data_IF_488647634585
#
_entry.id   IF_488647634585
#
_cell.length_a   1.000
_cell.length_b   1.000
_cell.length_c   1.000
_cell.angle_alpha   90.00
_cell.angle_beta   90.00
_cell.angle_gamma   90.00
#
_symmetry.space_group_name_H-M   'P 1'
#
loop_
_entity.id
_entity.type
_entity.pdbx_description
1 polymer ?
#
# COMPACT_ATOMS: atom_id res chain seq x y z
N UNK A 1 22.74 17.32 -4.08
CA UNK A 1 23.25 16.79 -5.38
C UNK A 1 22.79 14.77 -5.53
N UNK A 2 22.69 14.53 -4.19
CA UNK A 2 22.46 12.89 -4.69
C UNK A 2 21.30 12.95 -4.91
N UNK A 3 19.83 13.51 -4.86
CA UNK A 3 18.45 13.66 -5.14
C UNK A 3 18.33 13.19 -6.78
N UNK A 4 19.38 14.53 -7.27
CA UNK A 4 19.09 14.48 -9.27
C UNK A 4 19.81 13.38 -9.46
N UNK A 5 20.45 12.61 -9.32
CA UNK A 5 20.77 11.09 -9.61
C UNK A 5 19.73 10.05 -9.54
N UNK A 6 19.11 9.94 -8.57
CA UNK A 6 18.64 9.38 -7.94
C UNK A 6 17.03 9.27 -8.80
N UNK A 7 16.78 10.76 -9.04
CA UNK A 7 15.75 10.79 -10.09
C UNK A 7 15.96 10.32 -11.40
N UNK A 8 17.05 10.15 -11.84
CA UNK A 8 17.69 10.04 -13.24
C UNK A 8 17.68 8.11 -13.69
N UNK A 9 17.72 7.19 -12.25
CA UNK A 9 18.02 5.78 -12.28
C UNK A 9 16.70 5.29 -12.36
N UNK A 10 15.48 6.15 -12.30
CA UNK A 10 13.99 5.31 -11.97
C UNK A 10 12.83 6.73 -13.12
N UNK A 11 13.20 6.66 -14.56
CA UNK A 11 12.50 7.80 -14.97
C UNK A 11 10.74 7.22 -14.99
N UNK A 12 10.46 6.29 -14.77
CA UNK A 12 8.74 5.89 -14.41
C UNK A 12 8.26 5.75 -13.33
N UNK A 13 8.69 6.12 -12.35
CA UNK A 13 8.52 6.91 -10.76
C UNK A 13 8.43 8.34 -10.61
N UNK A 14 9.31 8.64 -11.25
CA UNK A 14 9.32 10.48 -11.40
C UNK A 14 7.97 10.43 -11.69
N UNK A 15 8.18 10.49 -13.28
CA UNK A 15 6.96 10.89 -14.05
C UNK A 15 5.50 10.06 -13.41
N UNK A 16 5.39 9.18 -12.76
CA UNK A 16 4.18 8.90 -11.70
C UNK A 16 3.88 9.52 -10.59
N UNK A 17 4.64 10.43 -9.94
CA UNK A 17 5.16 11.47 -8.51
C UNK A 17 4.67 12.79 -9.12
N UNK A 18 5.22 12.65 -10.84
CA UNK A 18 4.89 14.40 -11.18
C UNK A 18 3.69 14.65 -11.70
N UNK A 19 2.93 13.16 -12.05
CA UNK A 19 1.74 13.13 -12.76
C UNK A 19 0.57 13.14 -11.58
N UNK A 20 0.53 12.48 -10.50
CA UNK A 20 -0.05 12.26 -9.51
C UNK A 20 -0.07 13.75 -8.49
N UNK A 21 0.91 14.46 -8.69
CA UNK A 21 1.13 15.89 -8.25
C UNK A 21 0.07 16.91 -8.90
N UNK A 22 0.21 17.11 -10.41
CA UNK A 22 -0.18 17.54 -11.30
C UNK A 22 -1.85 17.27 -10.81
N UNK A 23 -2.31 15.82 -11.13
CA UNK A 23 -3.61 15.30 -11.29
C UNK A 23 -3.86 16.24 -9.89
N UNK A 24 -3.16 15.84 -8.79
CA UNK A 24 -3.68 16.82 -7.55
C UNK A 24 -3.97 18.20 -7.60
N UNK A 25 -3.23 18.86 -7.69
CA UNK A 25 -3.34 20.86 -7.91
C UNK A 25 -4.79 21.09 -8.96
N UNK A 26 -4.48 20.31 -10.31
CA UNK A 26 -6.00 20.49 -11.21
C UNK A 26 -7.17 19.93 -10.17
N UNK A 27 -7.15 18.74 -9.84
CA UNK A 27 -8.38 18.71 -8.37
C UNK A 27 -8.78 19.34 -7.78
N UNK A 28 -7.63 19.87 -6.92
CA UNK A 28 -8.29 21.42 -6.14
C UNK A 28 -8.28 22.32 -6.38
N UNK A 29 -7.84 22.75 -7.77
CA UNK A 29 -8.09 23.80 -8.52
C UNK A 29 -9.28 23.96 -8.79
N UNK A 30 -9.78 22.83 -9.13
CA UNK A 30 -11.36 22.28 -10.12
C UNK A 30 -12.32 22.92 -8.79
N UNK A 31 -11.81 21.88 -8.29
CA UNK A 31 -12.82 22.21 -6.83
C UNK A 31 -13.32 23.42 -5.94
N UNK A 32 -12.41 24.30 -6.33
CA UNK A 32 -12.42 25.67 -5.35
C UNK A 32 -13.41 26.43 -6.40
N UNK A 33 -13.20 26.20 -7.88
CA UNK A 33 -13.52 26.72 -8.92
C UNK A 33 -15.40 26.53 -8.74
N UNK A 34 -15.54 25.32 -8.81
CA UNK A 34 -16.54 24.92 -8.48
C UNK A 34 -17.45 25.41 -7.56
N UNK A 35 -17.14 25.09 -6.59
CA UNK A 35 -17.51 25.37 -4.95
C UNK A 35 -18.00 26.97 -5.11
N UNK A 36 -16.89 28.10 -5.54
CA UNK A 36 -17.44 29.55 -5.56
C UNK A 36 -18.71 29.70 -6.50
N UNK A 37 -18.38 28.95 -7.46
CA UNK A 37 -19.71 29.11 -8.53
C UNK A 37 -20.69 28.58 -8.50
N UNK A 38 -20.80 27.52 -7.97
CA UNK A 38 -21.96 26.92 -6.93
C UNK A 38 -22.85 27.45 -5.99
N UNK A 39 -21.84 28.26 -4.77
CA UNK A 39 -22.03 29.09 -3.88
C UNK A 39 -22.80 30.50 -4.33
N UNK A 40 -22.24 31.32 -5.61
CA UNK A 40 -22.43 32.46 -5.75
C UNK A 40 -24.20 32.47 -6.32
N UNK A 41 -24.04 31.24 -6.87
CA UNK A 41 -25.83 31.06 -7.77
C UNK A 41 -26.44 31.03 -6.41
N UNK A 42 -26.48 30.25 -5.19
CA UNK A 42 -27.05 29.55 -4.23
C UNK A 42 -27.30 30.61 -3.24
N UNK A 43 -26.29 31.53 -3.18
CA UNK A 43 -26.39 32.93 -2.05
C UNK A 43 -27.34 34.00 -3.27
N UNK A 44 -27.18 34.05 -4.67
CA UNK A 44 -27.99 34.39 -5.20
C UNK A 44 -29.58 35.02 -5.23
N UNK A 45 -29.91 33.36 -4.85
CA UNK A 45 -31.26 32.57 -5.14
C UNK A 45 -32.10 33.13 -3.57
N UNK A 46 -30.90 33.13 -2.63
CA UNK A 46 -31.59 32.97 -1.20
C UNK A 46 -31.67 34.64 -0.97
N UNK A 47 -30.44 35.27 -1.28
CA UNK A 47 -30.83 36.91 -1.30
C UNK A 47 -31.92 37.57 -1.99
N UNK A 48 -32.33 37.34 -3.23
CA UNK A 48 -33.27 37.46 -4.09
C UNK A 48 -34.41 37.22 -3.29
N UNK A 49 -34.93 35.73 -2.53
CA UNK A 49 -35.99 35.30 -2.16
C UNK A 49 -36.45 35.88 -0.74
N UNK A 50 -35.36 36.36 0.29
CA UNK A 50 -34.85 37.22 1.63
C UNK A 50 -35.24 38.64 0.68
N UNK A 51 -34.87 39.45 -0.25
CA UNK A 51 -35.29 40.63 -0.50
C UNK A 51 -36.75 40.92 -0.88
N UNK A 52 -37.47 39.90 -1.93
CA UNK A 52 -38.45 39.67 -2.40
C UNK A 52 -39.51 39.33 -1.66
N UNK A 53 -39.76 38.75 -0.71
CA UNK A 53 -40.78 38.28 0.69
C UNK A 53 -40.92 39.34 1.45
N UNK A 54 -39.43 40.15 2.11
CA UNK A 54 -39.46 40.90 3.08
C UNK A 54 -40.08 41.99 2.03
N UNK A 55 -39.53 42.35 0.82
CA UNK A 55 -40.60 43.23 0.24
C UNK A 55 -41.82 43.38 -0.07
N UNK A 56 -42.30 42.35 -0.29
CA UNK A 56 -43.58 41.82 -0.34
C UNK A 56 -44.69 42.33 1.06
N UNK A 57 -43.89 41.38 2.07
CA UNK A 57 -44.06 41.47 3.56
C UNK A 57 -44.32 43.34 4.47
N UNK A 58 -43.48 43.91 3.68
CA UNK A 58 -43.26 45.27 3.87
C UNK A 58 -44.08 46.36 3.48
N UNK A 59 -44.96 45.77 2.39
CA UNK A 59 -46.40 46.35 1.01
C UNK A 59 -47.14 47.25 2.51
N UNK A 60 -48.06 46.10 3.51
CA UNK A 60 -49.05 46.83 4.21
C UNK A 60 -48.53 47.65 5.02
N UNK A 61 -47.39 47.46 5.30
CA UNK A 61 -47.10 48.71 6.97
C UNK A 61 -46.61 49.63 5.99
N UNK A 62 -45.86 49.58 4.62
CA UNK A 62 -45.58 50.74 3.61
C UNK A 62 -46.96 51.73 3.28
N UNK A 63 -47.85 50.79 2.94
CA UNK A 63 -48.89 51.70 2.52
C UNK A 63 -50.10 52.53 3.29
N UNK A 64 -49.89 52.00 5.02
CA UNK A 64 -50.46 52.83 6.18
C UNK A 64 -49.07 53.34 7.04
N UNK A 65 -48.18 53.72 6.51
CA UNK A 65 -47.23 54.22 6.87
C UNK A 65 -46.95 54.05 8.51
N UNK A 66 -47.25 52.85 8.79
CA UNK A 66 -46.88 52.32 9.80
C UNK A 66 -45.18 51.98 10.14
N UNK A 67 -44.43 52.70 10.35
CA UNK A 67 -43.03 52.87 10.87
C UNK A 67 -42.15 52.03 11.69
N UNK A 68 -43.26 51.78 12.57
CA UNK A 68 -43.35 50.82 13.68
C UNK A 68 -43.43 49.59 13.39
N UNK A 69 -44.43 48.80 12.24
CA UNK A 69 -44.52 47.85 11.78
C UNK A 69 -43.47 47.37 10.86
N UNK A 70 -42.81 48.25 9.99
CA UNK A 70 -41.78 48.41 9.07
C UNK A 70 -40.49 47.69 9.87
N UNK A 71 -40.37 49.13 10.73
CA UNK A 71 -39.37 48.04 12.17
C UNK A 71 -39.32 46.66 12.63
N UNK A 72 -40.39 46.83 12.60
CA UNK A 72 -40.72 45.24 13.45
C UNK A 72 -40.38 44.16 12.21
N UNK A 73 -40.30 44.08 10.90
CA UNK A 73 -40.64 43.22 9.94
C UNK A 73 -38.60 43.41 9.60
N UNK A 74 -38.20 44.38 9.98
CA UNK A 74 -36.97 44.42 9.17
C UNK A 74 -35.78 44.12 9.97
N UNK A 75 -36.19 44.47 11.81
CA UNK A 75 -35.63 43.37 12.83
C UNK A 75 -35.62 42.11 12.76
N UNK A 76 -37.08 41.12 12.35
CA UNK A 76 -37.06 39.69 12.48
C UNK A 76 -36.22 39.33 10.87
N UNK A 77 -36.08 40.24 9.81
CA UNK A 77 -35.36 39.58 9.05
C UNK A 77 -33.72 40.19 9.67
N UNK A 78 -33.58 40.98 10.05
CA UNK A 78 -32.28 41.34 10.15
C UNK A 78 -31.54 39.89 11.47
N UNK A 79 -32.51 39.38 11.98
CA UNK A 79 -32.10 38.41 12.98
C UNK A 79 -31.40 36.97 11.97
N UNK A 80 -32.35 36.65 10.96
CA UNK A 80 -31.40 35.73 9.69
C UNK A 80 -30.15 35.75 9.53
N UNK A 81 -29.49 34.22 10.04
CA UNK A 81 -27.80 33.65 9.53
C UNK A 81 -27.62 34.70 8.28
N UNK A 82 -26.15 35.17 8.50
CA UNK A 82 -25.60 35.85 7.16
C UNK A 82 -26.52 37.14 7.00
N UNK A 83 -27.57 37.66 7.36
CA UNK A 83 -28.04 38.85 7.02
C UNK A 83 -26.89 40.22 8.27
N UNK A 84 -26.67 40.83 7.72
CA UNK A 84 -25.98 42.01 8.36
C UNK A 84 -26.88 43.14 8.58
N UNK A 85 -27.73 43.32 7.59
CA UNK A 85 -28.59 44.44 7.93
C UNK A 85 -29.34 44.76 6.71
N UNK A 86 -30.60 45.44 6.82
CA UNK A 86 -31.34 45.44 6.06
C UNK A 86 -31.56 46.98 5.88
N UNK A 87 -31.94 47.80 4.60
CA UNK A 87 -32.10 49.45 4.67
C UNK A 87 -34.01 49.66 3.65
N UNK A 88 -34.67 50.13 3.99
CA UNK A 88 -35.40 49.84 3.31
C UNK A 88 -35.05 51.92 2.53
N UNK A 89 -35.30 51.92 1.37
CA UNK A 89 -35.03 53.36 0.79
C UNK A 89 -36.25 54.08 -0.09
N UNK A 90 -37.06 55.17 -0.37
CA UNK A 90 -37.27 55.62 -1.00
C UNK A 90 -36.98 55.58 -2.04
N UNK A 91 -37.92 56.10 -3.30
CA UNK A 91 -37.22 56.47 -4.74
C UNK A 91 -36.41 57.76 -4.67
N UNK A 92 -36.23 58.98 -3.98
CA UNK A 92 -35.40 59.89 -3.48
C UNK A 92 -34.26 59.34 -2.68
N UNK A 93 -33.68 57.75 -3.20
CA UNK A 93 -32.66 57.26 -2.19
C UNK A 93 -32.71 57.59 -0.32
N UNK A 94 -33.60 58.36 0.12
CA UNK A 94 -33.80 58.68 1.14
C UNK A 94 -33.72 57.25 2.09
N UNK A 95 -33.10 57.13 3.35
CA UNK A 95 -33.57 56.08 4.18
C UNK A 95 -34.91 56.55 5.02
N UNK A 96 -35.56 55.25 4.52
CA UNK A 96 -36.73 55.08 5.52
C UNK A 96 -36.11 54.42 7.07
N UNK A 97 -35.75 53.27 7.00
CA UNK A 97 -35.95 52.71 8.16
C UNK A 97 -34.74 51.47 7.62
N UNK A 98 -34.08 51.54 8.66
CA UNK A 98 -32.63 50.58 8.73
C UNK A 98 -32.70 49.56 10.12
N UNK A 99 -32.25 48.25 9.43
CA UNK A 99 -32.16 47.25 10.99
C UNK A 99 -30.93 46.42 10.62
N UNK A 100 -30.85 45.68 11.96
CA UNK A 100 -29.48 44.95 11.61
C UNK A 100 -28.04 45.44 11.57
N UNK A 101 -27.66 47.21 11.42
CA UNK A 101 -26.29 47.09 11.04
C UNK A 101 -25.69 47.46 12.52
N UNK A 102 -24.47 46.80 12.92
CA UNK A 102 -23.71 46.82 13.70
C UNK A 102 -22.61 47.97 13.43
N UNK A 103 -21.80 49.12 14.53
CA UNK A 103 -21.77 50.13 13.71
C UNK A 103 -20.03 49.74 13.88
N UNK A 104 -19.54 48.94 14.37
CA UNK A 104 -18.16 48.07 14.53
C UNK A 104 -17.98 46.57 14.38
N UNK A 105 -18.60 46.31 13.70
CA UNK A 105 -18.49 44.48 12.81
C UNK A 105 -17.23 44.00 12.10
N UNK A 106 -16.33 43.18 12.15
CA UNK A 106 -15.39 43.13 11.85
C UNK A 106 -16.25 42.56 10.56
N UNK A 107 -15.62 42.74 8.87
CA UNK A 107 -15.83 41.99 7.97
C UNK A 107 -15.13 40.22 7.87
N UNK A 108 -15.87 39.30 8.33
CA UNK A 108 -15.46 38.12 8.27
C UNK A 108 -15.90 37.41 6.96
N UNK A 109 -16.81 37.73 6.34
CA UNK A 109 -16.71 37.26 5.05
C UNK A 109 -17.23 38.24 3.81
N UNK A 110 -17.14 37.58 2.30
CA UNK A 110 -18.07 38.69 1.78
C UNK A 110 -19.46 39.14 1.72
N UNK A 111 -19.18 39.95 1.17
CA UNK A 111 -20.72 41.21 1.85
C UNK A 111 -21.35 41.37 0.38
N UNK A 112 -22.70 40.85 0.14
CA UNK A 112 -24.09 40.68 -1.18
C UNK A 112 -25.11 41.85 -0.85
N UNK A 113 -25.27 42.58 -1.24
CA UNK A 113 -26.16 43.45 -1.26
C UNK A 113 -27.34 42.84 -2.55
N UNK A 114 -28.11 42.37 -1.97
CA UNK A 114 -29.52 42.05 -2.80
C UNK A 114 -30.96 43.19 -2.70
N UNK A 115 -31.37 43.41 -3.94
CA UNK A 115 -32.49 44.43 -4.45
C UNK A 115 -33.50 44.40 -3.92
N UNK A 116 -34.71 44.51 -3.39
CA UNK A 116 -36.38 44.32 -3.92
C UNK A 116 -36.98 45.19 -4.09
N UNK A 117 -37.99 45.30 -5.31
CA UNK A 117 -38.81 46.64 -5.22
C UNK A 117 -40.12 46.22 -4.32
N UNK A 118 -40.73 47.35 -3.61
CA UNK A 118 -41.79 47.14 -2.90
C UNK A 118 -42.40 47.90 -3.61
N UNK A 119 -43.57 47.12 -3.99
CA UNK A 119 -44.72 47.48 -5.13
C UNK A 119 -46.18 47.83 -4.29
N UNK A 120 -46.65 49.25 -4.26
CA UNK A 120 -47.65 49.67 -3.91
C UNK A 120 -48.75 49.85 -5.16
N UNK A 121 -49.44 49.13 -4.91
CA UNK A 121 -50.46 48.54 -5.98
C UNK A 121 -49.86 48.75 -7.52
N UNK A 122 -49.84 50.00 -8.57
CA UNK A 122 -49.47 50.05 -9.70
C UNK A 122 -48.22 50.58 -9.79
N UNK A 123 -47.52 51.01 -8.41
CA UNK A 123 -46.38 51.94 -8.62
C UNK A 123 -45.07 51.16 -7.61
N UNK A 124 -43.86 51.57 -7.77
CA UNK A 124 -42.99 51.42 -6.70
C UNK A 124 -43.28 52.34 -5.47
N UNK A 125 -43.13 51.89 -4.11
CA UNK A 125 -42.70 52.98 -2.88
C UNK A 125 -41.25 53.27 -2.73
N UNK A 126 -40.39 52.08 -2.99
CA UNK A 126 -39.64 52.34 -2.72
C UNK A 126 -38.66 51.07 -2.93
N UNK A 127 -37.60 50.66 -2.69
CA UNK A 127 -36.31 50.04 -3.08
C UNK A 127 -35.54 49.41 -1.58
N UNK A 128 -36.02 47.83 -1.14
CA UNK A 128 -35.32 47.01 0.22
C UNK A 128 -34.43 46.37 -0.34
N UNK A 129 -33.45 46.93 0.60
CA UNK A 129 -31.90 46.53 0.21
C UNK A 129 -31.71 45.73 1.51
N UNK A 130 -30.93 44.32 1.22
CA UNK A 130 -30.61 42.99 1.74
C UNK A 130 -28.88 42.74 1.62
N UNK A 131 -28.76 43.22 2.83
CA UNK A 131 -26.76 43.46 2.98
C UNK A 131 -26.48 41.50 3.51
N UNK A 132 -26.24 41.03 2.74
CA UNK A 132 -25.58 38.92 3.70
C UNK A 132 -24.50 39.36 3.45
N UNK A 133 -23.53 38.56 4.43
CA UNK A 133 -21.97 38.19 4.94
C UNK A 133 -22.02 36.88 4.62
N UNK A 134 -21.27 36.34 3.72
CA UNK A 134 -21.47 34.64 3.42
C UNK A 134 -19.34 35.02 3.88
N UNK A 135 -19.47 34.04 4.85
CA UNK A 135 -18.49 33.60 5.07
C UNK A 135 -18.02 32.80 3.48
N UNK A 136 -15.81 33.31 2.97
CA UNK A 136 -15.85 33.23 2.06
C UNK A 136 -15.27 31.34 1.79
N UNK A 137 -15.36 30.14 3.09
CA UNK A 137 -14.78 29.47 3.00
C UNK A 137 -15.40 28.56 4.03
N UNK A 138 -16.31 27.43 3.92
CA UNK A 138 -17.15 26.68 4.89
C UNK A 138 -15.77 25.55 6.02
N UNK A 139 -15.90 25.86 7.09
CA UNK A 139 -15.00 24.92 7.49
C UNK A 139 -15.09 23.19 7.26
N UNK A 140 -16.23 22.89 6.61
CA UNK A 140 -16.21 21.95 6.05
C UNK A 140 -15.23 22.00 4.74
N UNK A 141 -15.36 22.53 3.71
CA UNK A 141 -14.21 23.08 2.78
C UNK A 141 -12.76 22.61 3.25
N UNK A 142 -12.15 23.57 4.16
CA UNK A 142 -11.23 23.21 4.62
C UNK A 142 -10.48 21.61 5.58
N UNK A 143 -11.85 21.22 5.80
CA UNK A 143 -11.45 19.70 5.99
C UNK A 143 -11.25 19.24 4.94
N UNK A 144 -12.19 18.87 3.75
CA UNK A 144 -12.38 17.72 3.06
C UNK A 144 -10.87 18.18 1.87
N UNK A 145 -10.06 19.49 1.66
CA UNK A 145 -8.64 19.85 1.41
C UNK A 145 -8.20 18.88 1.93
N UNK A 146 -7.95 19.33 3.66
CA UNK A 146 -6.97 18.62 4.36
C UNK A 146 -7.11 17.14 4.00
N UNK A 147 -8.32 16.31 3.75
CA UNK A 147 -7.97 14.93 3.74
C UNK A 147 -7.42 14.62 2.02
N UNK A 148 -8.13 15.29 1.41
CA UNK A 148 -7.43 15.33 0.04
C UNK A 148 -6.13 15.57 -0.18
N UNK A 149 -5.20 16.62 0.76
CA UNK A 149 -4.11 16.94 0.49
C UNK A 149 -3.14 15.77 1.21
N UNK A 150 -4.15 15.38 2.47
CA UNK A 150 -3.35 13.87 3.35
C UNK A 150 -3.24 13.11 2.12
N UNK A 151 -4.65 12.53 1.37
CA UNK A 151 -4.33 11.41 0.83
C UNK A 151 -3.34 11.57 -0.36
N UNK A 152 -3.35 12.44 -1.23
CA UNK A 152 -1.78 12.99 -2.33
C UNK A 152 -0.21 12.86 -1.63
N UNK A 153 -0.40 12.98 -0.30
CA UNK A 153 1.04 13.25 0.27
C UNK A 153 1.60 11.70 1.04
N UNK A 154 0.29 10.87 1.37
CA UNK A 154 0.21 9.49 1.76
C UNK A 154 0.44 9.09 0.32
N UNK A 155 0.13 8.86 -0.71
CA UNK A 155 0.54 8.30 -1.87
C UNK A 155 1.73 8.44 -2.31
N UNK A 156 2.57 10.05 -2.18
CA UNK A 156 3.67 10.28 -2.60
C UNK A 156 4.48 9.89 -1.58
N UNK A 157 4.29 9.49 -0.24
CA UNK A 157 4.79 8.26 0.68
C UNK A 157 4.96 6.91 0.55
N UNK A 158 4.37 6.61 -0.51
CA UNK A 158 4.55 5.33 -0.51
C UNK A 158 5.50 5.05 -1.67
N UNK A 159 5.38 6.20 -2.47
CA UNK A 159 6.10 5.67 -3.88
C UNK A 159 7.56 6.18 -3.02
N UNK A 160 7.94 7.11 -2.13
CA UNK A 160 9.09 7.43 -1.66
C UNK A 160 9.70 6.35 -0.72
N UNK A 161 8.80 5.89 -0.20
CA UNK A 161 9.23 4.54 0.87
C UNK A 161 9.63 3.32 -0.21
N UNK A 162 8.79 3.14 -1.23
CA UNK A 162 9.42 2.30 -1.74
C UNK A 162 10.65 1.91 -2.44
N UNK A 163 11.19 3.64 -3.36
CA UNK A 163 12.30 3.86 -3.40
C UNK A 163 13.39 3.29 -2.44
N UNK A 164 13.25 4.16 -1.07
CA UNK A 164 13.66 3.98 -0.23
C UNK A 164 14.20 2.36 0.34
N UNK A 165 13.32 1.85 0.22
CA UNK A 165 13.43 0.64 1.05
C UNK A 165 14.57 -0.24 -0.40
N UNK A 166 14.20 -0.10 -1.37
CA UNK A 166 15.08 -0.79 -2.36
C UNK A 166 16.94 0.14 -2.41
N UNK A 167 16.35 1.29 -2.38
CA UNK A 167 18.16 1.88 -1.88
C UNK A 167 18.62 1.11 -0.45
N UNK A 168 18.25 0.81 0.83
CA UNK A 168 18.50 -0.09 1.81
C UNK A 168 18.87 -1.36 1.21
N UNK A 169 18.10 -2.22 0.56
CA UNK A 169 18.20 -3.16 -0.25
C UNK A 169 19.75 -3.31 -0.90
N UNK A 170 20.06 -2.11 -1.63
CA UNK A 170 21.28 -1.85 -2.66
C UNK A 170 22.53 -1.59 -1.93
N UNK A 171 22.29 -0.79 -0.60
CA UNK A 171 23.05 -0.50 0.25
C UNK A 171 23.72 -1.57 1.54
N UNK A 172 22.33 -2.90 1.64
CA UNK A 172 22.35 -3.74 2.64
C UNK A 172 23.57 -4.71 1.36
N UNK A 173 23.36 -5.06 0.30
CA UNK A 173 24.31 -5.33 -0.57
C UNK A 173 25.57 -4.79 -0.76
N UNK A 174 26.05 -3.61 -0.65
CA UNK A 174 27.24 -2.84 -0.84
C UNK A 174 27.63 -2.72 1.03
N UNK A 175 26.94 -3.07 1.38
CA UNK A 175 27.64 -3.14 2.90
C UNK A 175 28.94 -4.46 3.33
N UNK A 176 30.06 -4.31 3.52
CA UNK A 176 30.98 -5.30 3.70
C UNK A 176 30.60 -6.07 4.57
N UNK A 177 30.09 -7.30 4.10
CA UNK A 177 29.70 -8.51 5.23
C UNK A 177 31.21 -7.98 5.75
N UNK A 178 31.33 -8.67 7.62
CA UNK A 178 32.53 -9.04 8.15
C UNK A 178 33.99 -9.81 7.77
N UNK A 179 33.44 -10.61 6.56
CA UNK A 179 33.88 -12.08 6.24
C UNK A 179 35.36 -10.88 5.67
N UNK A 180 34.82 -9.60 5.13
CA UNK A 180 36.37 -8.78 4.34
C UNK A 180 37.41 -8.29 5.20
N UNK A 181 37.23 -8.50 6.63
CA UNK A 181 38.25 -7.99 7.73
C UNK A 181 38.95 -9.32 8.29
N UNK A 182 39.09 -10.31 7.76
CA UNK A 182 39.68 -11.53 7.95
C UNK A 182 40.64 -11.75 7.10
N UNK A 183 40.31 -11.56 5.58
CA UNK A 183 41.39 -11.78 5.18
C UNK A 183 42.46 -10.43 4.84
N UNK A 184 41.86 -8.98 5.58
CA UNK A 184 42.90 -7.96 5.47
C UNK A 184 43.94 -8.60 6.70
N UNK A 185 44.22 -9.35 7.49
CA UNK A 185 45.23 -9.90 8.70
C UNK A 185 45.95 -10.73 8.01
N UNK A 186 46.10 -11.14 7.13
CA UNK A 186 46.96 -12.35 6.67
C UNK A 186 48.08 -11.50 5.53
N UNK A 187 47.81 -10.56 4.96
CA UNK A 187 48.70 -10.23 4.26
C UNK A 187 49.66 -9.06 4.83
N UNK A 188 50.13 -8.83 5.97
CA UNK A 188 51.47 -8.78 6.42
C UNK A 188 52.42 -9.12 7.14
N UNK A 189 53.50 -9.39 5.63
CA UNK A 189 54.91 -10.09 5.89
C UNK A 189 55.33 -9.78 4.89
N UNK A 190 56.45 -8.67 4.68
CA UNK A 190 56.88 -7.91 3.97
C UNK A 190 58.31 -8.49 3.28
N UNK A 191 58.68 -8.33 1.94
CA UNK A 191 60.01 -8.54 1.21
C UNK A 191 59.66 -9.90 0.52
N UNK A 192 59.60 -9.57 -1.17
CA UNK A 192 60.82 -9.23 -1.93
C UNK A 192 60.22 -9.00 -3.29
N UNK A 193 61.16 -8.02 -3.39
CA UNK A 193 60.36 -7.67 -5.51
C UNK A 193 60.66 -8.04 -6.80
N UNK A 194 59.91 -8.38 -7.57
CA UNK A 194 60.43 -8.92 -9.07
C UNK A 194 59.71 -9.96 -9.52
N UNK A 195 58.83 -9.79 -10.73
CA UNK A 195 58.65 -9.12 -11.77
C UNK A 195 57.11 -9.20 -12.10
N UNK A 196 57.01 -8.52 -13.16
CA UNK A 196 55.70 -8.08 -14.05
C UNK A 196 55.25 -9.41 -14.61
N UNK A 197 54.38 -9.95 -14.37
CA UNK A 197 53.47 -11.20 -15.20
C UNK A 197 52.30 -10.63 -15.79
N UNK A 198 51.90 -10.83 -17.11
CA UNK A 198 50.33 -10.06 -17.37
C UNK A 198 49.37 -10.81 -16.75
N UNK A 199 48.04 -10.17 -17.60
CA UNK A 199 46.71 -10.01 -16.36
C UNK A 199 46.56 -12.00 -16.92
N UNK A 200 46.36 -12.47 -15.91
CA UNK A 200 45.56 -13.83 -15.54
C UNK A 200 44.26 -13.98 -15.91
N UNK A 201 43.32 -14.48 -16.24
CA UNK A 201 41.16 -14.70 -16.29
C UNK A 201 41.30 -14.18 -15.14
N UNK A 202 40.06 -13.69 -14.73
CA UNK A 202 39.82 -13.09 -13.22
C UNK A 202 38.42 -14.44 -13.21
N UNK A 203 38.79 -15.49 -12.60
CA UNK A 203 38.48 -16.54 -11.94
C UNK A 203 37.07 -16.22 -11.43
N UNK A 204 36.09 -16.94 -12.83
CA UNK A 204 34.02 -16.87 -12.27
C UNK A 204 33.83 -17.63 -11.16
N UNK A 205 33.28 -16.91 -9.86
CA UNK A 205 33.28 -17.35 -8.73
C UNK A 205 32.22 -18.82 -9.48
N UNK A 206 32.63 -19.69 -8.18
CA UNK A 206 31.46 -21.14 -8.26
C UNK A 206 30.52 -21.00 -8.50
N UNK A 207 30.30 -21.62 -9.68
CA UNK A 207 28.47 -21.81 -10.37
C UNK A 207 27.65 -22.19 -8.98
N UNK A 208 27.24 -21.78 -7.98
CA UNK A 208 26.12 -22.06 -7.14
C UNK A 208 25.34 -22.38 -7.81
N UNK A 209 24.47 -23.51 -7.33
CA UNK A 209 23.24 -24.02 -8.16
C UNK A 209 22.48 -24.12 -7.03
N UNK A 210 20.84 -23.64 -7.31
CA UNK A 210 20.18 -23.75 -6.33
C UNK A 210 18.72 -24.32 -6.62
N UNK A 211 18.52 -24.62 -5.45
CA UNK A 211 16.66 -25.37 -5.74
C UNK A 211 15.95 -25.17 -4.71
N UNK A 212 14.86 -24.72 -5.59
CA UNK A 212 13.43 -23.93 -4.66
C UNK A 212 12.26 -25.05 -4.31
N UNK A 213 12.00 -25.29 -2.66
CA UNK A 213 11.19 -25.80 -2.46
C UNK A 213 9.88 -25.31 -2.07
N UNK A 214 8.46 -25.21 -3.12
CA UNK A 214 7.06 -24.84 -2.70
C UNK A 214 6.51 -25.85 -1.80
N UNK A 215 6.20 -24.90 -0.37
CA UNK A 215 5.46 -25.37 0.07
C UNK A 215 3.91 -24.98 0.42
N UNK A 216 2.96 -25.90 -0.17
CA UNK A 216 1.33 -25.31 -0.10
C UNK A 216 0.89 -25.83 1.05
N UNK A 217 0.32 -24.65 1.78
CA UNK A 217 -0.66 -25.06 3.04
C UNK A 217 -2.20 -24.84 2.68
N UNK A 218 -2.44 -26.00 2.59
CA UNK A 218 -4.09 -26.34 1.83
C UNK A 218 -4.94 -26.27 2.59
N UNK A 219 -5.16 -26.36 3.91
CA UNK A 219 -6.40 -25.73 4.73
C UNK A 219 -6.15 -24.76 5.43
N UNK A 220 -5.23 -23.70 5.53
CA UNK A 220 -4.86 -22.91 5.97
C UNK A 220 -6.22 -21.43 6.12
N UNK A 221 -6.78 -21.35 4.91
CA UNK A 221 -7.65 -20.56 5.30
C UNK A 221 -8.36 -21.37 5.88
N UNK A 222 -9.03 -22.53 6.09
CA UNK A 222 -10.24 -23.22 6.64
C UNK A 222 -9.53 -23.26 7.71
N UNK A 223 -8.50 -23.53 8.63
CA UNK A 223 -8.33 -23.23 10.23
C UNK A 223 -8.36 -21.94 10.56
N UNK A 224 -8.08 -20.61 9.52
CA UNK A 224 -8.41 -19.44 10.16
C UNK A 224 -10.03 -19.51 10.43
N UNK A 225 -10.62 -20.02 9.71
CA UNK A 225 -12.19 -19.62 10.02
C UNK A 225 -12.94 -20.46 10.91
N UNK A 226 -12.12 -21.46 11.40
CA UNK A 226 -12.86 -22.83 12.03
C UNK A 226 -12.49 -23.05 13.62
N UNK A 227 -11.32 -21.74 13.72
CA UNK A 227 -10.26 -21.64 15.28
C UNK A 227 -10.34 -20.33 15.60
N UNK A 228 -10.69 -19.96 16.81
CA UNK A 228 -10.21 -18.69 17.29
C UNK A 228 -8.75 -18.22 17.34
N UNK A 229 -8.67 -16.63 17.17
CA UNK A 229 -7.58 -16.18 17.20
C UNK A 229 -6.28 -16.76 18.38
N UNK A 230 -6.53 -17.25 19.11
CA UNK A 230 -5.39 -17.71 19.64
C UNK A 230 -5.36 -19.00 19.42
N UNK A 231 -6.01 -19.86 19.00
CA UNK A 231 -5.45 -21.42 18.82
C UNK A 231 -4.87 -21.09 17.46
N UNK A 232 -5.68 -20.66 16.21
CA UNK A 232 -4.78 -20.79 15.10
C UNK A 232 -3.11 -20.03 14.79
N UNK A 233 -3.29 -18.92 15.85
CA UNK A 233 -1.87 -18.35 16.11
C UNK A 233 -0.69 -19.23 16.69
N UNK A 234 -1.50 -20.34 17.76
CA UNK A 234 -0.92 -21.36 18.64
C UNK A 234 -0.08 -22.87 17.70
N UNK A 235 -1.50 -22.98 16.42
CA UNK A 235 -1.10 -23.58 15.31
C UNK A 235 0.44 -23.06 14.53
N UNK A 236 0.10 -21.56 14.12
CA UNK A 236 1.01 -21.44 13.59
C UNK A 236 2.19 -21.58 13.96
N UNK A 237 2.64 -20.72 14.78
CA UNK A 237 3.78 -20.60 15.89
C UNK A 237 4.64 -21.85 15.76
N UNK A 238 3.72 -22.80 15.98
CA UNK A 238 4.08 -24.19 16.80
C UNK A 238 5.23 -24.62 15.08
N UNK A 239 4.02 -24.61 14.23
CA UNK A 239 4.57 -25.11 12.34
C UNK A 239 6.11 -23.73 12.34
N UNK A 240 5.94 -22.85 12.91
CA UNK A 240 7.11 -21.74 12.33
C UNK A 240 8.35 -22.52 12.98
N UNK A 241 8.32 -22.42 14.43
CA UNK A 241 9.33 -23.25 15.50
C UNK A 241 9.39 -24.22 14.44
N UNK A 242 8.76 -25.25 13.93
CA UNK A 242 9.45 -26.68 13.66
C UNK A 242 9.94 -26.51 12.22
N UNK A 243 9.68 -25.67 11.61
CA UNK A 243 10.33 -24.82 10.64
C UNK A 243 11.96 -24.30 10.67
N UNK A 244 11.66 -23.51 11.68
CA UNK A 244 12.93 -22.96 11.92
C UNK A 244 14.02 -23.69 12.64
N UNK A 245 13.63 -24.40 13.36
CA UNK A 245 14.70 -25.50 13.77
C UNK A 245 15.23 -26.34 12.25
N UNK A 246 14.21 -26.88 11.87
CA UNK A 246 14.54 -27.56 10.29
C UNK A 246 15.62 -27.00 9.06
N UNK A 247 15.15 -25.70 9.25
CA UNK A 247 16.28 -25.05 8.19
C UNK A 247 17.50 -24.62 8.81
N UNK A 248 17.95 -24.50 10.02
CA UNK A 248 19.14 -24.30 10.56
C UNK A 248 20.00 -25.92 9.98
N UNK A 249 19.15 -26.96 10.25
CA UNK A 249 19.93 -28.19 10.40
C UNK A 249 20.46 -28.14 8.99
N UNK A 250 18.97 -28.20 7.59
CA UNK A 250 19.41 -28.21 6.31
C UNK A 250 20.00 -27.23 5.62
N UNK A 251 20.27 -25.91 6.29
CA UNK A 251 20.77 -24.68 5.62
C UNK A 251 19.81 -23.96 4.45
N UNK A 252 18.35 -24.23 4.91
CA UNK A 252 17.33 -23.47 4.23
C UNK A 252 17.29 -22.06 4.10
N UNK A 253 16.85 -21.23 3.64
CA UNK A 253 16.94 -20.01 3.46
C UNK A 253 15.04 -19.86 3.14
N UNK A 254 14.83 -19.62 4.10
CA UNK A 254 12.91 -18.74 3.66
C UNK A 254 12.77 -17.86 3.16
N UNK A 255 11.71 -18.12 2.20
CA UNK A 255 11.37 -16.37 1.34
C UNK A 255 10.17 -16.44 2.09
N UNK A 256 9.57 -15.32 1.41
CA UNK A 256 8.26 -14.68 1.41
C UNK A 256 7.10 -15.70 1.75
N UNK A 257 6.29 -15.68 2.25
CA UNK A 257 4.72 -16.51 1.84
C UNK A 257 4.33 -15.95 0.60
N UNK A 258 3.82 -16.62 -0.26
CA UNK A 258 3.06 -15.87 -1.38
C UNK A 258 1.55 -16.29 -1.42
N UNK A 259 0.31 -15.70 -0.79
CA UNK A 259 -0.38 -16.63 -1.11
C UNK A 259 -0.78 -17.95 0.02
N UNK A 260 -1.11 -19.19 0.02
CA UNK A 260 -0.63 -20.11 0.54
C UNK A 260 0.54 -20.72 0.62
N UNK A 261 1.38 -20.58 -0.33
CA UNK A 261 2.28 -21.51 -0.48
C UNK A 261 3.70 -20.54 0.12
N UNK A 262 4.76 -21.49 0.82
CA UNK A 262 6.04 -21.17 1.51
C UNK A 262 6.79 -21.36 0.52
N UNK A 263 7.84 -20.14 0.02
CA UNK A 263 8.89 -20.77 -0.57
C UNK A 263 10.51 -21.22 0.38
N UNK A 264 11.01 -22.20 -0.32
CA UNK A 264 12.53 -22.29 0.90
C UNK A 264 13.52 -22.81 -0.51
N UNK A 265 14.19 -21.51 -0.38
CA UNK A 265 15.50 -22.10 -1.09
C UNK A 265 17.09 -22.73 -0.22
N UNK A 266 17.51 -23.45 -1.11
CA UNK A 266 18.72 -24.36 -1.02
C UNK A 266 19.79 -23.61 -1.90
N UNK A 267 21.13 -23.75 -1.62
CA UNK A 267 21.88 -22.95 -2.40
C UNK A 267 23.38 -24.18 -1.89
N UNK A 268 24.06 -24.40 -2.86
CA UNK A 268 25.19 -25.34 -2.77
C UNK A 268 25.72 -26.01 -4.25
N UNK A 269 27.06 -26.45 -3.83
CA UNK A 269 27.79 -26.85 -5.19
C UNK A 269 27.06 -27.46 -6.37
N UNK A 270 26.37 -28.47 -6.14
CA UNK A 270 25.47 -29.47 -6.85
C UNK A 270 24.41 -29.60 -6.69
N UNK A 271 23.41 -29.94 -7.86
CA UNK A 271 21.75 -29.66 -7.79
C UNK A 271 21.38 -31.13 -7.20
N UNK A 272 22.28 -32.16 -6.87
CA UNK A 272 21.67 -33.80 -6.38
C UNK A 272 21.62 -33.21 -4.83
N UNK A 273 22.55 -32.64 -4.22
CA UNK A 273 22.67 -32.06 -2.67
C UNK A 273 21.47 -31.55 -2.74
N UNK A 274 21.48 -30.30 -3.20
CA UNK A 274 20.36 -29.39 -2.47
C UNK A 274 19.02 -30.01 -3.24
N UNK A 275 18.94 -30.32 -4.15
CA UNK A 275 17.18 -31.80 -4.41
C UNK A 275 17.25 -32.33 -3.19
N UNK A 276 18.15 -33.44 -2.33
CA UNK A 276 18.29 -33.98 -1.79
C UNK A 276 18.09 -33.26 -0.20
N UNK A 277 18.66 -32.42 0.14
CA UNK A 277 18.21 -31.86 1.29
C UNK A 277 16.76 -30.92 1.38
N UNK A 278 16.36 -30.49 -0.11
CA UNK A 278 15.02 -30.68 -0.17
C UNK A 278 13.45 -31.47 -0.19
N UNK A 279 14.29 -32.54 -0.46
CA UNK A 279 13.27 -33.79 -0.38
C UNK A 279 13.05 -34.22 1.10
N UNK A 280 14.43 -34.39 1.67
CA UNK A 280 14.57 -34.65 3.68
C UNK A 280 13.68 -33.29 4.06
N UNK A 281 13.69 -32.15 3.67
CA UNK A 281 12.84 -30.75 4.42
C UNK A 281 11.45 -31.10 4.18
N UNK A 282 11.13 -31.16 2.66
CA UNK A 282 9.91 -31.54 2.76
C UNK A 282 9.37 -33.03 3.20
N UNK A 283 9.86 -33.48 3.49
CA UNK A 283 9.43 -34.70 4.18
C UNK A 283 8.99 -34.72 5.70
N UNK A 284 10.29 -34.11 6.07
CA UNK A 284 10.22 -34.32 7.77
C UNK A 284 8.99 -33.10 7.94
N UNK A 285 8.87 -32.24 6.88
CA UNK A 285 7.97 -31.02 7.64
C UNK A 285 6.48 -31.73 7.73
N UNK A 286 6.27 -32.65 6.44
CA UNK A 286 5.19 -33.01 5.87
C UNK A 286 4.64 -34.19 7.38
N UNK A 287 5.78 -35.11 7.19
CA UNK A 287 5.22 -36.45 9.15
C UNK A 287 5.35 -35.06 10.12
N UNK A 288 6.25 -34.37 10.36
CA UNK A 288 5.93 -33.64 11.64
C UNK A 288 4.61 -32.98 11.66
N UNK A 289 4.04 -32.46 10.84
CA UNK A 289 2.78 -31.82 10.50
C UNK A 289 1.28 -32.82 10.90
N UNK A 290 1.44 -34.33 10.20
CA UNK A 290 0.73 -35.16 10.44
C UNK A 290 0.65 -35.45 11.92
N UNK A 291 1.76 -35.42 12.68
CA UNK A 291 1.81 -36.14 13.76
C UNK A 291 1.38 -34.85 14.89
N UNK A 292 1.35 -33.75 14.73
CA UNK A 292 0.65 -32.82 15.62
C UNK A 292 -0.50 -33.05 15.86
N UNK A 293 -1.23 -32.56 17.15
CA UNK A 293 -2.60 -33.32 17.65
C UNK A 293 -3.27 -31.90 17.14
N UNK A 294 -4.77 -32.66 16.96
CA UNK A 294 -5.53 -31.43 16.37
C UNK A 294 -6.13 -29.89 16.91
N UNK A 295 -5.98 -29.19 16.40
CA UNK A 295 -6.27 -29.14 14.64
C UNK A 295 -4.87 -28.84 13.82
N UNK A 296 -5.05 -29.71 12.84
CA UNK A 296 -3.51 -30.31 12.16
C UNK A 296 -3.50 -29.22 11.00
N UNK A 297 -2.29 -28.88 10.72
CA UNK A 297 -2.04 -28.27 9.11
C UNK A 297 -1.68 -29.07 7.77
N UNK A 298 -2.44 -29.02 7.09
CA UNK A 298 -2.09 -30.26 5.71
C UNK A 298 -1.17 -29.08 4.76
N UNK A 299 -0.16 -30.26 4.45
CA UNK A 299 1.06 -29.38 3.82
C UNK A 299 1.23 -30.38 2.63
N UNK A 300 1.80 -29.86 1.21
CA UNK A 300 2.07 -30.53 0.01
C UNK A 300 3.63 -29.52 -0.26
N UNK A 301 4.51 -30.39 -0.99
CA UNK A 301 5.40 -30.36 -1.51
C UNK A 301 5.82 -30.53 -2.96
N UNK A 302 6.59 -28.92 -3.59
CA UNK A 302 6.79 -29.08 -4.87
C UNK A 302 8.76 -28.94 -5.47
N UNK A 303 9.46 -29.84 -5.29
CA UNK A 303 10.87 -29.02 -5.47
C UNK A 303 11.15 -28.47 -6.84
N UNK A 304 11.78 -27.17 -7.24
CA UNK A 304 12.12 -27.00 -8.91
C UNK A 304 13.54 -26.28 -8.89
N UNK A 305 13.78 -26.33 -9.74
CA UNK A 305 15.92 -25.66 -10.16
C UNK A 305 15.34 -24.38 -10.05
N UNK A 306 15.72 -23.24 -9.36
CA UNK A 306 15.97 -21.92 -9.24
C UNK A 306 17.16 -21.50 -10.31
N UNK A 307 16.59 -21.28 -11.63
CA UNK A 307 17.82 -20.71 -12.43
C UNK A 307 18.52 -19.40 -12.03
N UNK A 308 20.17 -19.51 -11.91
CA UNK A 308 21.01 -18.81 -11.48
C UNK A 308 20.03 -16.94 -12.08
N UNK A 309 20.26 -15.49 -11.39
CA UNK A 309 19.86 -14.42 -12.45
C UNK A 309 20.77 -14.42 -13.44
N UNK A 310 20.76 -15.18 -14.53
CA UNK A 310 21.57 -14.34 -15.90
C UNK A 310 21.20 -13.36 -16.03
N UNK A 311 22.34 -12.25 -16.13
CA UNK A 311 22.34 -10.87 -16.64
C UNK A 311 22.32 -10.23 -17.64
N UNK A 312 21.47 -11.36 -18.15
CA UNK A 312 21.02 -10.90 -20.00
C UNK A 312 19.63 -10.26 -20.12
N UNK A 313 19.75 -8.97 -19.72
CA UNK A 313 18.97 -8.03 -20.28
C UNK A 313 18.33 -8.41 -21.79
N UNK A 314 16.73 -8.61 -22.14
CA UNK A 314 16.35 -8.71 -23.69
C UNK A 314 15.25 -9.74 -23.78
N UNK A 315 15.64 -11.39 -23.53
CA UNK A 315 14.43 -11.98 -23.09
C UNK A 315 14.40 -13.12 -21.89
N UNK A 316 15.03 -12.02 -20.72
CA UNK A 316 14.30 -13.15 -19.46
C UNK A 316 12.70 -13.20 -19.04
N UNK A 317 12.28 -11.88 -19.22
CA UNK A 317 10.27 -12.40 -19.02
C UNK A 317 10.23 -13.35 -19.71
N UNK A 318 9.93 -13.77 -20.97
CA UNK A 318 9.15 -14.78 -21.63
C UNK A 318 9.99 -15.85 -21.14
N UNK A 319 11.16 -16.11 -21.29
CA UNK A 319 12.07 -17.41 -20.73
C UNK A 319 11.94 -18.26 -19.38
N UNK A 320 11.93 -16.71 -18.28
CA UNK A 320 11.36 -17.07 -16.63
C UNK A 320 9.94 -17.29 -16.88
N UNK A 321 8.95 -16.60 -17.42
CA UNK A 321 7.60 -17.16 -17.32
C UNK A 321 7.22 -18.44 -18.13
N UNK A 322 8.23 -19.05 -18.96
CA UNK A 322 7.94 -20.48 -19.72
C UNK A 322 9.06 -21.45 -18.94
N UNK A 323 9.65 -20.75 -18.09
CA UNK A 323 10.65 -21.78 -16.86
C UNK A 323 9.34 -22.19 -15.86
N UNK A 324 8.70 -20.96 -15.70
CA UNK A 324 7.88 -21.02 -14.51
C UNK A 324 6.48 -21.71 -14.78
N UNK A 325 6.14 -21.43 -15.59
CA UNK A 325 5.03 -22.25 -16.24
C UNK A 325 4.63 -23.55 -16.56
N UNK A 326 5.94 -24.12 -16.97
CA UNK A 326 6.03 -25.32 -17.50
C UNK A 326 6.77 -26.66 -16.56
N UNK A 327 6.84 -25.73 -15.47
CA UNK A 327 7.25 -26.20 -14.28
C UNK A 327 6.72 -26.11 -13.01
N UNK A 328 4.96 -26.14 -13.26
CA UNK A 328 4.35 -25.73 -11.90
C UNK A 328 3.75 -27.17 -11.73
N UNK A 329 4.35 -27.31 -10.92
CA UNK A 329 4.09 -28.83 -10.03
C UNK A 329 2.92 -28.33 -9.06
N UNK A 330 1.76 -29.19 -9.28
CA UNK A 330 0.55 -29.08 -8.29
C UNK A 330 0.54 -30.27 -7.65
N UNK A 331 1.01 -30.13 -6.67
CA UNK A 331 1.47 -31.66 -5.79
C UNK A 331 -0.07 -31.60 -4.73
N UNK A 332 -0.79 -32.85 -4.98
CA UNK A 332 -1.69 -33.42 -4.11
C UNK A 332 -1.47 -33.30 -2.75
N UNK A 333 -2.61 -33.64 -2.18
CA UNK A 333 -2.55 -33.75 -0.07
C UNK A 333 -1.55 -34.95 0.13
N UNK A 334 -0.39 -34.39 0.72
CA UNK A 334 0.49 -35.09 1.12
C UNK A 334 1.84 -35.50 0.21
N UNK A 335 1.58 -35.37 -1.13
CA UNK A 335 2.61 -35.58 -1.76
C UNK A 335 3.48 -34.50 -2.37
N UNK A 336 4.74 -34.95 -2.12
CA UNK A 336 6.38 -34.47 -2.69
C UNK A 336 6.32 -35.11 -4.37
N UNK A 337 6.55 -33.74 -4.68
CA UNK A 337 6.65 -34.18 -6.33
C UNK A 337 7.96 -33.04 -6.49
N UNK A 338 8.82 -33.91 -7.62
CA UNK A 338 10.37 -33.26 -7.63
C UNK A 338 9.94 -33.28 -9.50
N UNK A 339 10.56 -32.13 -10.03
CA UNK A 339 10.27 -31.76 -11.21
C UNK A 339 11.76 -32.75 -11.83
N UNK A 340 11.26 -33.45 -13.50
CA UNK A 340 12.06 -34.27 -13.98
C UNK A 340 13.60 -33.95 -13.95
N UNK A 341 14.01 -32.52 -14.33
CA UNK A 341 14.93 -32.10 -14.96
C UNK A 341 16.04 -32.26 -13.09
N UNK A 342 15.55 -32.35 -12.48
CA UNK A 342 16.57 -32.65 -10.75
C UNK A 342 16.81 -34.50 -10.68
N UNK A 343 15.73 -35.03 -11.57
CA UNK A 343 16.18 -36.56 -11.11
C UNK A 343 17.07 -37.06 -11.84
N UNK A 344 18.36 -37.03 -10.86
CA UNK A 344 19.72 -37.58 -11.51
C UNK A 344 19.80 -38.75 -11.08
N UNK A 345 20.87 -39.86 -11.45
CA UNK A 345 20.86 -40.76 -10.89
C UNK A 345 21.38 -41.37 -9.33
N UNK A 346 21.91 -39.96 -8.72
CA UNK A 346 22.57 -39.58 -7.88
C UNK A 346 21.50 -40.28 -6.57
N UNK A 347 20.56 -38.90 -6.98
CA UNK A 347 19.25 -38.56 -6.22
C UNK A 347 18.64 -39.83 -6.44
N UNK A 348 18.26 -40.74 -7.29
CA UNK A 348 17.50 -42.08 -7.62
C UNK A 348 18.34 -43.17 -6.33
N UNK A 349 19.66 -42.70 -6.03
CA UNK A 349 20.11 -43.92 -5.15
C UNK A 349 19.75 -43.63 -3.50
N UNK A 350 19.51 -42.30 -3.47
CA UNK A 350 19.30 -41.64 -2.05
C UNK A 350 17.78 -42.04 -1.71
N UNK A 351 16.26 -41.76 -2.84
CA UNK A 351 15.41 -41.44 -2.73
C UNK A 351 14.66 -42.62 -3.99
N UNK A 352 13.44 -43.13 -3.65
CA UNK A 352 12.56 -43.73 -5.03
C UNK A 352 11.47 -42.68 -5.29
N UNK A 353 11.79 -42.39 -6.67
CA UNK A 353 10.59 -41.95 -7.39
C UNK A 353 10.33 -43.00 -8.73
N UNK A 354 8.66 -42.12 -8.71
CA UNK A 354 7.78 -42.24 -9.90
C UNK A 354 8.28 -41.98 -10.80
N UNK A 355 9.19 -42.74 -11.60
CA UNK A 355 9.36 -41.93 -13.02
C UNK A 355 8.60 -41.40 -14.15
N UNK A 356 7.62 -41.38 -14.03
CA UNK A 356 6.23 -41.21 -14.43
C UNK A 356 5.68 -39.45 -14.33
N UNK A 357 5.52 -39.70 -12.84
CA UNK A 357 5.21 -38.26 -12.02
C UNK A 357 5.62 -37.67 -11.01
N UNK A 358 6.99 -37.91 -10.95
CA UNK A 358 7.95 -37.30 -10.26
C UNK A 358 7.60 -37.11 -8.60
N UNK A 359 6.62 -38.31 -8.45
CA UNK A 359 6.40 -38.70 -7.27
C UNK A 359 7.49 -39.03 -5.89
N UNK A 360 8.20 -38.93 -5.07
CA UNK A 360 8.49 -39.32 -4.05
C UNK A 360 7.64 -40.85 -3.69
N UNK A 361 8.24 -42.21 -3.40
CA UNK A 361 7.45 -43.01 -2.86
C UNK A 361 8.12 -43.64 -1.84
N UNK A 362 9.46 -43.37 -1.37
CA UNK A 362 10.35 -43.67 -0.80
C UNK A 362 11.75 -43.14 -0.31
N UNK A 363 12.44 -43.12 1.10
CA UNK A 363 13.35 -42.42 1.08
C UNK A 363 14.26 -43.96 0.93
N UNK A 364 15.57 -43.78 0.50
CA UNK A 364 16.33 -45.66 0.90
C UNK A 364 16.98 -46.07 1.78
N UNK A 365 17.27 -46.78 2.80
CA UNK A 365 18.11 -47.00 4.12
C UNK A 365 19.87 -47.12 3.29
N UNK A 366 20.07 -46.43 4.10
CA UNK A 366 20.54 -46.18 5.05
C UNK A 366 20.09 -44.76 5.67
N UNK A 367 19.58 -43.71 4.67
CA UNK A 367 19.03 -42.56 5.34
C UNK A 367 18.24 -42.11 5.49
N UNK A 368 16.87 -43.36 5.26
CA UNK A 368 15.83 -43.44 6.38
C UNK A 368 15.89 -43.45 7.45
N UNK A 369 16.90 -44.13 8.11
CA UNK A 369 17.13 -43.66 9.81
C UNK A 369 17.44 -42.83 9.72
N UNK A 370 18.34 -42.00 9.68
CA UNK A 370 18.94 -40.41 9.65
C UNK A 370 17.87 -39.69 9.84
N UNK A 371 17.03 -39.62 8.97
CA UNK A 371 15.70 -38.54 8.46
C UNK A 371 14.77 -39.09 9.89
N UNK A 372 14.71 -40.57 10.18
CA UNK A 372 13.97 -41.04 11.61
C UNK A 372 14.67 -40.31 12.92
N UNK A 373 15.85 -40.43 12.82
CA UNK A 373 16.30 -40.30 13.95
C UNK A 373 16.11 -38.52 14.37
N UNK A 374 16.73 -38.01 13.01
CA UNK A 374 16.60 -36.36 13.18
C UNK A 374 15.04 -35.95 13.33
N UNK A 375 14.11 -36.53 12.98
CA UNK A 375 12.66 -36.02 12.93
C UNK A 375 12.76 -36.28 14.83
N UNK A 376 12.77 -37.55 15.36
CA UNK A 376 12.60 -37.85 16.95
C UNK A 376 13.21 -36.77 17.72
N UNK A 377 14.42 -36.24 17.18
CA UNK A 377 15.33 -35.05 17.87
C UNK A 377 14.93 -34.01 17.99
N UNK A 378 14.15 -33.69 16.86
CA UNK A 378 13.55 -32.19 17.07
C UNK A 378 11.64 -32.04 17.57
N UNK A 379 11.35 -33.61 17.85
CA UNK A 379 10.22 -33.43 18.55
C UNK A 379 10.00 -33.33 19.86
N UNK A 380 11.50 -33.60 20.63
CA UNK A 380 11.80 -33.75 22.04
C UNK A 380 11.96 -31.97 22.13
N UNK A 381 12.20 -31.18 21.35
CA UNK A 381 12.67 -30.04 21.66
C UNK A 381 11.45 -29.09 21.32
N UNK A 382 10.46 -29.84 21.75
CA UNK A 382 9.14 -29.01 21.53
C UNK A 382 9.01 -28.12 23.08
#
# INVERSE_FOLDING_TARGET
>A
MSLLNHYRTYPQLSLCSLLLLALGLIGATFYLYNADQNQQANIDRYGQIIASSTARQAVDATLNQDMVSLQAILQEVAQYPNVIGVTLRNLDNKLLVQSGYKPNQPVQGKRYNFTAPVALHNNVAGYLEVTLEIPRRTSHDAWFLLFWATSVTGSLLIIWWSIHRRWWSALRDKMPSADQIVTAVVEKIPTIAEPSVEPEPVALPPAQVSVRLSLHLLNLTKLHQQLNSEGFNSVLRRFEKQLQGLLSLYNGQRQSLAGETLFIDFSGEEFHECSFRAVCCAHILINMANQNPSPRLQLSAGIKPLAAPTQSAGCALVKEFLVNYNNSLTPGKNEILVSGNLLDTQLQHHAEFDLGSGKLTSIKAPYSDYVNKQQEQLLLHQ
#
